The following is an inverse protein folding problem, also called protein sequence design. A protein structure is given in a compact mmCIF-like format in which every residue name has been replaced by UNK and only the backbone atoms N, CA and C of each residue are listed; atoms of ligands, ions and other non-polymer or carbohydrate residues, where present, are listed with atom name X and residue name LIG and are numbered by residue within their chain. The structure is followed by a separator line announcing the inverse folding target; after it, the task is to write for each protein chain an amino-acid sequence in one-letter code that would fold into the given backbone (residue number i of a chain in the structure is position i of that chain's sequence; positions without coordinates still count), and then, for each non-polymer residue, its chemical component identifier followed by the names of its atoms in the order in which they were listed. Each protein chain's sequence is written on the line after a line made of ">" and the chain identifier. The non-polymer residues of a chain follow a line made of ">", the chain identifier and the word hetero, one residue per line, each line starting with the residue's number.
data_IF_186822723558
#
_entry.id   IF_186822723558
#
_cell.length_a   1.000
_cell.length_b   1.000
_cell.length_c   1.000
_cell.angle_alpha   90.00
_cell.angle_beta   90.00
_cell.angle_gamma   90.00
#
_symmetry.space_group_name_H-M   'P 1'
#
loop_
_entity.id
_entity.type
_entity.pdbx_description
1 polymer ?
#
# COMPACT_ATOMS: atom_id res chain seq x y z
N UNK A 1 -23.43 13.44 12.30
CA UNK A 1 -22.11 12.90 11.53
C UNK A 1 -21.47 11.74 12.67
N UNK A 2 -21.53 10.28 11.99
CA UNK A 2 -20.56 9.84 12.73
C UNK A 2 -19.63 9.05 11.72
N UNK A 3 -18.66 7.93 12.52
CA UNK A 3 -17.47 7.94 11.83
C UNK A 3 -18.12 6.18 11.80
N UNK A 4 -18.40 5.72 10.06
CA UNK A 4 -18.81 4.64 9.45
C UNK A 4 -17.60 3.67 9.77
N UNK A 5 -16.06 4.01 8.80
CA UNK A 5 -15.47 2.87 9.21
C UNK A 5 -13.85 3.48 9.73
N UNK A 6 -13.29 2.92 10.39
CA UNK A 6 -11.80 3.46 10.75
C UNK A 6 -11.48 2.37 11.04
N UNK A 7 -10.03 2.13 11.22
CA UNK A 7 -8.92 1.17 11.67
C UNK A 7 -7.75 1.40 11.60
N UNK A 8 -6.53 0.51 12.33
CA UNK A 8 -5.43 0.62 11.89
C UNK A 8 -4.80 -0.78 11.62
N UNK A 9 -3.85 -0.27 10.63
CA UNK A 9 -3.11 -1.65 10.12
C UNK A 9 -1.81 -1.40 10.28
N UNK A 10 -1.48 -2.86 11.47
CA UNK A 10 -0.30 -3.17 11.53
C UNK A 10 0.13 -4.37 12.17
N UNK A 11 -0.12 -5.34 11.23
CA UNK A 11 -0.27 -6.91 11.19
C UNK A 11 1.39 -7.57 11.71
N UNK A 12 2.61 -6.75 11.50
CA UNK A 12 3.35 -7.38 12.04
C UNK A 12 4.28 -6.20 12.97
N UNK A 13 5.80 -6.53 13.01
CA UNK A 13 6.50 -5.58 13.62
C UNK A 13 7.45 -4.47 12.64
N UNK A 14 6.83 -4.62 11.36
CA UNK A 14 7.28 -3.84 10.21
C UNK A 14 6.62 -2.13 10.39
N UNK A 15 7.21 -1.31 9.87
CA UNK A 15 6.88 0.26 9.84
C UNK A 15 6.02 0.19 8.65
N UNK A 16 5.08 0.47 8.61
CA UNK A 16 4.12 1.22 7.09
C UNK A 16 4.53 2.70 7.47
N UNK A 17 4.78 3.21 6.37
CA UNK A 17 3.98 5.04 6.20
C UNK A 17 3.59 5.08 4.66
N UNK A 18 3.66 6.25 4.44
CA UNK A 18 3.31 7.43 3.01
C UNK A 18 2.09 6.82 2.11
N UNK A 19 1.02 6.14 3.12
CA UNK A 19 -0.15 5.27 2.33
C UNK A 19 -0.88 6.28 1.50
N UNK A 20 -1.27 5.24 0.20
CA UNK A 20 -2.14 5.87 -0.52
C UNK A 20 -3.17 4.87 -0.40
N UNK A 21 -4.87 5.52 -0.40
CA UNK A 21 -5.88 5.04 0.10
C UNK A 21 -6.90 4.99 -1.33
N UNK A 22 -7.73 4.01 -1.71
CA UNK A 22 -8.50 4.43 -2.65
C UNK A 22 -9.53 3.65 -2.40
N UNK A 23 -10.61 3.67 -2.74
CA UNK A 23 -12.27 2.91 -2.93
C UNK A 23 -12.78 3.02 -3.97
N UNK A 24 -12.70 1.59 -4.84
CA UNK A 24 -13.71 1.21 -6.26
C UNK A 24 -14.98 1.94 -5.90
N UNK A 25 -15.81 1.60 -7.20
CA UNK A 25 -17.11 1.35 -7.57
C UNK A 25 -18.26 0.30 -6.60
N UNK A 26 -17.27 -0.89 -6.45
CA UNK A 26 -18.26 -2.06 -5.77
C UNK A 26 -18.26 -1.66 -4.00
N UNK A 27 -17.28 -0.61 -3.55
CA UNK A 27 -17.08 -0.35 -2.35
C UNK A 27 -15.81 -0.79 -1.78
N UNK A 28 -14.55 -1.90 -2.59
CA UNK A 28 -13.46 -2.32 -1.98
C UNK A 28 -12.66 -1.46 -1.79
N UNK A 29 -11.94 -0.91 -0.98
CA UNK A 29 -10.56 -0.20 -0.20
C UNK A 29 -9.48 -0.61 -0.43
N UNK A 30 -8.41 -0.38 -1.40
CA UNK A 30 -7.11 -0.51 -1.04
C UNK A 30 -6.51 0.59 -0.34
N UNK A 31 -5.13 -0.49 0.16
CA UNK A 31 -4.38 0.53 0.66
C UNK A 31 -3.09 -0.09 0.40
N UNK A 32 -2.20 0.51 -0.23
CA UNK A 32 -0.66 0.77 -0.39
C UNK A 32 0.51 1.37 0.45
N UNK A 33 1.65 0.81 0.97
CA UNK A 33 2.59 1.85 0.92
C UNK A 33 3.50 1.43 1.33
N UNK A 34 4.73 2.22 1.65
CA UNK A 34 6.30 1.91 2.26
C UNK A 34 6.46 1.16 3.29
N UNK A 35 6.99 0.07 3.50
CA UNK A 35 7.66 -0.52 4.52
C UNK A 35 8.82 -0.87 4.90
N UNK A 36 9.06 -1.49 5.85
CA UNK A 36 10.29 -1.61 6.35
C UNK A 36 10.57 -1.71 8.07
N UNK A 37 12.14 -1.97 8.37
CA UNK A 37 12.40 -2.39 9.91
C UNK A 37 13.63 -2.53 9.53
N UNK A 38 14.38 -3.11 11.08
CA UNK A 38 15.86 -3.54 10.86
C UNK A 38 16.11 -4.42 10.33
N UNK A 39 15.26 -5.69 9.46
CA UNK A 39 15.26 -6.44 8.96
C UNK A 39 14.80 -6.61 7.57
N UNK A 40 13.66 -5.74 7.09
CA UNK A 40 12.90 -5.10 5.97
C UNK A 40 13.44 -4.26 5.06
N UNK A 41 14.30 -4.45 4.69
CA UNK A 41 14.49 -2.95 3.21
C UNK A 41 13.34 -2.52 2.77
N UNK A 42 13.63 -1.09 2.73
CA UNK A 42 12.55 -0.36 2.12
C UNK A 42 11.85 -0.70 1.06
N UNK A 43 10.65 -1.39 0.91
CA UNK A 43 9.69 -1.97 0.23
C UNK A 43 8.52 -1.16 0.01
N UNK A 44 7.67 -1.68 -0.89
CA UNK A 44 6.26 -1.50 -1.54
C UNK A 44 5.44 -2.41 -0.94
N UNK A 45 4.59 -2.54 -0.83
CA UNK A 45 3.22 -3.29 -0.36
C UNK A 45 1.88 -2.64 -0.67
N UNK A 46 0.49 -3.82 -0.13
CA UNK A 46 -0.50 -3.60 -0.91
C UNK A 46 -1.66 -4.12 0.70
N UNK A 47 -2.13 -3.78 1.04
CA UNK A 47 -3.19 -4.23 1.65
C UNK A 47 -5.05 -3.88 1.25
N UNK A 48 -5.53 -4.55 1.60
CA UNK A 48 -6.84 -3.98 1.37
C UNK A 48 -8.27 -4.50 2.18
N UNK A 49 -9.65 -4.24 1.89
CA UNK A 49 -10.62 -5.10 2.63
C UNK A 49 -11.90 -4.76 1.07
N UNK A 50 -12.58 -6.03 1.29
CA UNK A 50 -13.91 -5.67 0.56
C UNK A 50 -15.32 -5.15 0.69
N UNK A 51 -15.64 -5.01 0.41
CA UNK A 51 -16.96 -3.95 0.56
C UNK A 51 -17.85 -5.19 1.69
N UNK A 52 -17.87 -6.04 1.78
CA UNK A 52 -18.58 -7.21 2.44
C UNK A 52 -18.11 -7.53 3.94
N UNK A 53 -16.49 -6.85 3.58
CA UNK A 53 -15.77 -7.18 5.63
C UNK A 53 -16.24 -6.68 6.19
N UNK A 54 -15.91 -7.12 7.65
CA UNK A 54 -16.00 -6.09 8.81
C UNK A 54 -15.62 -5.36 8.64
N UNK A 55 -16.37 -3.82 9.61
CA UNK A 55 -15.75 -2.82 9.70
C UNK A 55 -14.42 -2.30 10.12
N UNK A 56 -13.69 -1.56 10.02
CA UNK A 56 -12.14 -1.14 10.72
C UNK A 56 -11.37 -2.48 10.25
N UNK A 57 -11.69 -3.39 9.60
CA UNK A 57 -10.78 -4.94 9.51
C UNK A 57 -9.93 -4.64 7.80
N UNK A 58 -9.19 -4.35 7.53
CA UNK A 58 -7.74 -5.01 6.43
C UNK A 58 -7.81 -6.68 5.87
N UNK A 59 -8.73 -6.85 5.61
CA UNK A 59 -8.79 -8.38 5.15
C UNK A 59 -7.98 -9.46 4.28
N UNK A 60 -7.94 -8.22 3.48
CA UNK A 60 -6.49 -9.41 1.87
C UNK A 60 -5.35 -9.24 2.72
N UNK A 61 -4.57 -10.30 2.40
CA UNK A 61 -3.38 -10.32 3.38
C UNK A 61 -2.11 -9.67 2.01
N UNK A 62 -1.43 -9.04 3.64
CA UNK A 62 -0.25 -8.25 2.60
C UNK A 62 0.11 -8.66 1.71
N UNK A 63 0.85 -7.87 0.49
CA UNK A 63 1.38 -8.69 -0.56
C UNK A 63 2.31 -7.64 -1.17
N UNK A 64 3.46 -8.25 -1.32
CA UNK A 64 4.54 -7.46 -1.86
C UNK A 64 4.41 -7.19 -3.55
N UNK A 65 4.74 -5.47 -3.71
CA UNK A 65 4.38 -4.73 -5.29
C UNK A 65 5.99 -4.87 -5.70
N UNK A 66 6.95 -4.32 -4.70
CA UNK A 66 8.02 -4.15 -4.77
C UNK A 66 8.88 -4.53 -3.76
N UNK A 67 9.78 -5.96 -3.20
CA UNK A 67 10.64 -5.55 -2.34
C UNK A 67 11.96 -5.11 -2.62
N UNK A 68 12.42 -4.48 -2.30
CA UNK A 68 13.85 -3.63 -1.43
C UNK A 68 14.96 -4.64 -1.11
N UNK A 69 15.85 -4.50 -1.28
CA UNK A 69 17.33 -5.60 -1.02
C UNK A 69 18.55 -4.65 -0.89
N UNK A 70 18.05 -3.23 -0.24
CA UNK A 70 19.08 -2.32 0.30
C UNK A 70 18.26 -0.90 1.12
N UNK A 71 19.54 -0.89 2.59
CA UNK A 71 18.75 0.57 3.14
C UNK A 71 18.67 1.70 2.37
N UNK A 72 17.98 2.69 2.79
CA UNK A 72 18.05 4.03 2.07
C UNK A 72 19.01 5.30 2.85
N UNK A 73 19.94 5.45 2.33
CA UNK A 73 20.84 6.54 2.38
C UNK A 73 20.05 8.22 1.72
N UNK A 74 19.25 8.21 1.21
CA UNK A 74 18.22 9.12 0.58
C UNK A 74 17.29 10.17 1.12
N UNK A 75 17.50 11.37 1.13
CA UNK A 75 16.68 12.39 1.66
C UNK A 75 15.43 12.54 0.46
N UNK A 76 15.22 12.29 -0.08
CA UNK A 76 14.24 11.88 -1.30
C UNK A 76 12.99 11.20 -1.18
N UNK A 77 12.64 10.41 -0.16
CA UNK A 77 12.06 9.15 0.04
C UNK A 77 9.86 9.81 -0.26
N UNK A 78 9.68 9.13 -1.59
CA UNK A 78 8.30 9.57 -1.39
C UNK A 78 7.45 10.34 -1.96
N UNK A 79 8.20 11.70 -3.17
CA UNK A 79 8.22 12.25 -4.05
C UNK A 79 6.67 11.82 -4.86
N UNK A 80 6.70 10.86 -5.16
CA UNK A 80 5.75 10.19 -5.66
C UNK A 80 4.86 9.02 -5.61
N UNK A 81 4.28 9.21 -4.40
CA UNK A 81 3.52 8.14 -4.43
C UNK A 81 1.73 8.65 -4.41
N UNK A 82 1.47 7.81 -5.15
CA UNK A 82 -0.12 7.57 -5.18
C UNK A 82 -0.86 6.26 -5.56
N UNK A 83 -2.25 6.13 -5.04
CA UNK A 83 -2.90 5.25 -5.10
C UNK A 83 -4.59 5.88 -5.87
N UNK A 84 -4.97 4.99 -7.15
CA UNK A 84 -6.33 5.42 -7.99
C UNK A 84 -6.67 4.66 -8.00
N UNK A 85 -8.37 4.39 -8.00
CA UNK A 85 -9.07 3.54 -8.53
C UNK A 85 -9.15 3.75 -10.43
N UNK A 86 -8.81 2.30 -11.12
CA UNK A 86 -9.62 2.54 -12.74
C UNK A 86 -11.04 2.19 -12.36
N UNK A 87 -11.28 3.47 -12.94
CA UNK A 87 -13.27 3.31 -13.32
C UNK A 87 -12.99 2.51 -14.09
N UNK A 88 -12.77 2.06 -15.21
CA UNK A 88 -13.36 1.33 -16.11
C UNK A 88 -13.15 -0.55 -15.39
N UNK A 89 -12.05 -0.85 -15.06
CA UNK A 89 -12.10 -2.31 -14.34
C UNK A 89 -12.37 -2.20 -12.78
N UNK A 90 -12.38 -1.02 -12.08
CA UNK A 90 -12.52 -1.32 -10.24
C UNK A 90 -10.89 -2.05 -10.02
N UNK A 91 -10.02 -2.19 -11.04
CA UNK A 91 -8.71 -2.14 -10.60
C UNK A 91 -8.01 -1.12 -9.90
N UNK A 92 -7.07 -1.01 -9.06
CA UNK A 92 -6.18 -0.33 -8.14
C UNK A 92 -4.51 0.16 -9.00
N UNK A 93 -4.63 1.73 -9.94
CA UNK A 93 -2.96 1.64 -10.45
C UNK A 93 -2.67 3.37 -8.97
N UNK A 94 -1.29 2.48 -9.04
CA UNK A 94 -0.30 3.65 -8.18
C UNK A 94 1.29 3.77 -8.52
N UNK A 95 1.78 4.63 -7.48
CA UNK A 95 3.31 4.93 -7.68
C UNK A 95 3.93 4.79 -6.42
N UNK A 96 4.69 3.99 -6.26
CA UNK A 96 5.39 4.11 -5.05
C UNK A 96 6.96 3.69 -4.73
N UNK A 97 7.13 4.46 -3.89
CA UNK A 97 8.73 3.85 -3.55
C UNK A 97 9.79 2.53 -3.08
N UNK A 98 10.94 1.76 -3.80
CA UNK A 98 11.34 0.97 -3.10
C UNK A 98 13.16 0.94 -3.41
N UNK A 99 13.78 0.03 -2.53
CA UNK A 99 15.68 0.44 -2.42
C UNK A 99 15.81 -1.00 -2.90
N UNK A 100 16.76 -0.79 -4.04
CA UNK A 100 17.41 -1.83 -4.51
C UNK A 100 18.70 -2.07 -4.18
N UNK A 101 19.34 -0.19 -4.24
CA UNK A 101 20.12 -0.33 -4.05
C UNK A 101 19.96 1.05 -2.93
N UNK A 102 21.51 2.03 -2.05
CA UNK A 102 20.89 3.07 -0.95
C UNK A 102 20.59 4.49 -1.56
N UNK A 103 19.38 4.00 -2.43
CA UNK A 103 18.82 5.19 -3.49
C UNK A 103 17.47 5.05 -3.81
N UNK A 104 16.25 5.36 -3.43
CA UNK A 104 14.92 5.00 -4.53
C UNK A 104 14.37 4.96 -5.13
N UNK A 105 13.74 4.16 -6.09
CA UNK A 105 13.22 4.32 -7.00
C UNK A 105 11.86 3.72 -7.17
N UNK A 106 11.32 4.85 -8.25
CA UNK A 106 9.78 4.88 -8.14
C UNK A 106 9.52 2.99 -8.85
N UNK A 107 8.49 2.57 -8.25
CA UNK A 107 7.68 1.57 -9.61
C UNK A 107 6.19 1.78 -9.94
N UNK A 108 6.15 1.67 -11.18
CA UNK A 108 4.08 2.09 -11.18
C UNK A 108 3.50 0.53 -10.93
N UNK A 109 2.50 0.51 -10.89
CA UNK A 109 1.84 -0.61 -10.78
C UNK A 109 0.64 -0.74 -10.54
N UNK A 110 0.16 -1.57 -10.60
CA UNK A 110 -1.76 -2.39 -10.52
C UNK A 110 -1.89 -3.44 -10.19
N UNK A 111 -2.66 -3.32 -9.17
CA UNK A 111 -3.61 -4.59 -8.69
C UNK A 111 -5.54 -4.63 -8.57
N UNK A 112 -5.56 -5.68 -8.44
CA UNK A 112 -7.07 -5.87 -8.00
C UNK A 112 -7.03 -6.81 -6.51
N UNK A 113 -8.10 -6.20 -5.40
CA UNK A 113 -8.39 -7.16 -4.72
C UNK A 113 -8.80 -8.95 -5.15
N UNK A 114 -7.89 -9.99 -4.00
CA UNK A 114 -9.04 -11.19 -4.18
C UNK A 114 -10.26 -11.21 -4.35
N UNK A 115 -11.09 -11.72 -4.50
CA UNK A 115 -12.81 -12.09 -4.13
C UNK A 115 -12.77 -13.22 -3.08
#
# INVERSE_FOLDING_TARGET
>A
WSIHQQGTYAPDGDSRWMAGIAINDLGDIALAYSVSSGSTAPSLRYTGRNASDPLGQMTVTETSIAAGTSGNASNRWGDYFSLDTDPSTGSFWGTGCYNTTSSWRTRIFEFSLPV
#
